data_IF_077977437861
#
_entry.id   IF_077977437861
#
_cell.length_a   1.000
_cell.length_b   1.000
_cell.length_c   1.000
_cell.angle_alpha   90.00
_cell.angle_beta   90.00
_cell.angle_gamma   90.00
#
_symmetry.space_group_name_H-M   'P 1'
#
loop_
_entity.id
_entity.type
_entity.pdbx_description
1 polymer ?
#
# COMPACT_ATOMS: atom_id res chain seq x y z
N UNK A 1 63.13 30.33 9.42
CA UNK A 1 62.16 30.02 10.49
C UNK A 1 60.77 29.92 9.58
N UNK A 2 60.61 28.90 9.55
CA UNK A 2 59.65 27.60 9.83
C UNK A 2 58.34 28.11 10.05
N UNK A 3 57.22 27.94 9.24
CA UNK A 3 55.69 27.70 8.71
C UNK A 3 55.67 27.05 7.77
N UNK A 4 55.55 25.58 8.15
CA UNK A 4 54.96 24.60 7.17
C UNK A 4 53.52 24.49 6.89
N UNK A 5 52.58 24.40 5.59
CA UNK A 5 51.33 24.49 5.78
C UNK A 5 50.62 23.31 6.94
N UNK A 6 49.66 24.28 7.48
CA UNK A 6 48.83 22.97 7.94
C UNK A 6 47.29 23.69 8.01
N UNK A 7 46.69 23.66 6.53
CA UNK A 7 45.49 23.43 5.94
C UNK A 7 44.43 23.19 4.86
N UNK A 8 45.20 21.42 4.66
CA UNK A 8 44.26 21.13 3.46
C UNK A 8 43.30 19.64 3.75
N UNK A 9 43.72 19.53 4.97
CA UNK A 9 43.30 18.17 5.22
C UNK A 9 41.58 18.36 5.16
N UNK A 10 41.17 19.30 5.55
CA UNK A 10 39.48 19.82 6.24
C UNK A 10 38.77 19.49 4.86
N UNK A 11 39.26 20.53 3.62
CA UNK A 11 38.49 20.60 2.77
C UNK A 11 38.55 19.54 1.83
N UNK A 12 39.67 18.56 1.51
CA UNK A 12 39.30 17.33 0.52
C UNK A 12 38.69 16.47 1.55
N UNK A 13 38.62 15.99 3.07
CA UNK A 13 37.61 15.28 3.67
C UNK A 13 35.74 15.94 3.74
N UNK A 14 35.75 16.92 3.67
CA UNK A 14 34.20 17.37 3.46
C UNK A 14 33.81 17.20 1.90
N UNK A 15 34.57 17.23 0.58
CA UNK A 15 34.46 17.31 -0.82
C UNK A 15 34.08 15.99 -0.71
N UNK A 16 34.87 14.84 0.30
CA UNK A 16 35.13 12.73 -0.24
C UNK A 16 33.82 12.72 0.27
N UNK A 17 33.29 13.27 1.87
CA UNK A 17 31.96 12.81 2.63
C UNK A 17 30.93 13.75 1.80
N UNK A 18 30.50 14.35 0.91
CA UNK A 18 29.60 15.14 0.28
C UNK A 18 29.39 14.35 -0.79
N UNK A 19 30.40 14.18 -1.59
CA UNK A 19 30.44 13.15 -2.77
C UNK A 19 29.84 11.97 -2.58
N UNK A 20 30.33 11.04 -1.42
CA UNK A 20 29.81 9.61 -1.06
C UNK A 20 28.66 9.57 -0.97
N UNK A 21 28.06 11.17 -0.04
CA UNK A 21 26.42 11.14 0.63
C UNK A 21 25.67 10.83 -0.89
N UNK A 22 26.18 12.15 -2.00
CA UNK A 22 25.49 11.96 -3.32
C UNK A 22 25.92 10.40 -3.56
N UNK A 23 26.42 10.08 -3.91
CA UNK A 23 26.59 8.51 -4.55
C UNK A 23 25.32 7.30 -3.23
N UNK A 24 25.69 7.18 -2.19
CA UNK A 24 24.77 6.42 -1.70
C UNK A 24 23.26 7.32 -1.95
N UNK A 25 23.18 8.36 -1.83
CA UNK A 25 21.32 8.88 -1.81
C UNK A 25 21.00 8.74 -3.32
N UNK A 26 22.07 8.48 -4.43
CA UNK A 26 21.59 8.04 -5.57
C UNK A 26 20.96 6.77 -5.54
N UNK A 27 22.33 5.62 -5.31
CA UNK A 27 21.81 4.30 -4.98
C UNK A 27 20.57 4.01 -4.48
N UNK A 28 20.09 4.87 -3.12
CA UNK A 28 18.91 4.38 -2.63
C UNK A 28 17.70 4.99 -3.49
N UNK A 29 17.81 6.27 -3.77
CA UNK A 29 16.63 6.91 -5.11
C UNK A 29 16.58 5.92 -6.02
N UNK A 30 17.67 5.71 -7.19
CA UNK A 30 16.97 5.17 -8.15
C UNK A 30 17.05 3.58 -8.35
N UNK A 31 17.90 2.82 -7.31
CA UNK A 31 17.86 1.56 -6.79
C UNK A 31 16.45 1.22 -6.34
N UNK A 32 16.14 2.08 -5.54
CA UNK A 32 14.54 1.97 -4.83
C UNK A 32 13.45 2.34 -5.65
N UNK A 33 13.63 3.52 -6.89
CA UNK A 33 12.39 2.98 -7.97
C UNK A 33 12.75 2.39 -8.69
N UNK A 34 13.89 1.85 -9.41
CA UNK A 34 13.84 0.93 -10.09
C UNK A 34 13.16 -0.50 -9.33
N UNK A 35 13.78 -0.53 -7.95
CA UNK A 35 13.18 -1.93 -7.71
C UNK A 35 11.66 -1.76 -7.65
N UNK A 36 11.19 -0.54 -7.01
CA UNK A 36 10.06 -0.67 -6.85
C UNK A 36 9.19 -0.55 -8.26
N UNK A 37 9.28 0.01 -9.16
CA UNK A 37 9.16 -0.23 -10.89
C UNK A 37 8.60 -1.65 -11.10
N UNK A 38 9.42 -2.64 -10.52
CA UNK A 38 9.63 -3.98 -11.13
C UNK A 38 8.42 -5.05 -10.11
N UNK A 39 9.00 -4.26 -9.14
CA UNK A 39 7.54 -5.26 -7.99
C UNK A 39 6.02 -4.36 -7.90
N UNK A 40 5.90 -2.85 -8.18
CA UNK A 40 4.61 -2.43 -7.97
C UNK A 40 3.91 -2.46 -9.50
N UNK A 41 3.05 -2.31 -9.73
CA UNK A 41 2.15 -1.94 -10.80
C UNK A 41 0.69 -1.05 -10.34
N UNK A 42 0.68 0.12 -11.23
CA UNK A 42 0.08 1.47 -11.00
C UNK A 42 -1.61 0.51 -11.66
N UNK A 43 -2.73 0.82 -10.76
CA UNK A 43 -4.04 0.96 -11.77
C UNK A 43 -4.63 2.07 -11.35
N UNK A 44 -5.28 2.23 -12.39
CA UNK A 44 -6.66 2.98 -11.95
C UNK A 44 -8.11 2.18 -11.50
N UNK A 45 -8.61 3.05 -10.89
CA UNK A 45 -9.86 1.69 -10.77
C UNK A 45 -11.46 2.78 -10.77
N UNK A 46 -11.87 2.30 -11.67
CA UNK A 46 -12.91 2.58 -12.70
C UNK A 46 -14.24 2.55 -11.94
N UNK A 47 -14.73 2.13 -10.90
CA UNK A 47 -15.89 1.76 -9.95
C UNK A 47 -16.20 2.12 -8.60
N UNK A 48 -17.26 2.07 -8.38
CA UNK A 48 -17.01 2.23 -6.74
C UNK A 48 -17.52 1.17 -5.61
N UNK A 49 -17.00 -0.42 -6.39
CA UNK A 49 -17.57 -1.05 -5.81
C UNK A 49 -16.72 -1.55 -4.71
N UNK A 50 -15.34 -0.80 -4.14
CA UNK A 50 -14.63 -0.67 -3.31
C UNK A 50 -14.32 0.27 -2.30
N UNK A 51 -15.40 1.50 -2.50
CA UNK A 51 -15.38 2.43 -1.78
C UNK A 51 -15.75 1.49 -0.01
N UNK A 52 -15.60 2.46 1.07
CA UNK A 52 -14.58 3.26 0.90
C UNK A 52 -13.02 2.99 0.84
N UNK A 53 -12.88 1.92 0.86
CA UNK A 53 -11.18 1.93 0.78
C UNK A 53 -10.52 2.02 -0.70
N UNK A 54 -10.98 2.09 -1.81
CA UNK A 54 -10.86 2.42 -2.82
C UNK A 54 -11.55 3.31 -3.57
N UNK A 55 -12.08 4.41 -3.72
CA UNK A 55 -12.93 5.15 -4.81
C UNK A 55 -12.89 5.28 -6.34
N UNK A 56 -14.22 5.19 -7.06
CA UNK A 56 -14.05 5.50 -8.48
C UNK A 56 -12.50 6.56 -8.95
N UNK A 57 -11.91 6.76 -9.74
CA UNK A 57 -10.97 7.53 -10.21
C UNK A 57 -9.52 7.18 -9.58
N UNK A 58 -9.68 6.27 -8.16
CA UNK A 58 -8.47 6.37 -7.45
C UNK A 58 -7.28 5.49 -8.60
N UNK A 59 -5.97 5.81 -7.97
CA UNK A 59 -4.66 5.21 -8.56
C UNK A 59 -4.40 4.38 -7.27
N UNK A 60 -3.78 3.18 -7.46
CA UNK A 60 -3.51 2.01 -6.56
C UNK A 60 -2.48 1.43 -6.75
N UNK A 61 -1.39 1.05 -5.84
CA UNK A 61 -0.39 0.58 -5.96
C UNK A 61 -0.37 -1.33 -5.84
N UNK A 62 -0.19 -1.88 -6.79
CA UNK A 62 -0.76 -3.43 -6.49
C UNK A 62 1.18 -3.91 -6.59
N UNK A 63 0.98 -4.52 -5.39
CA UNK A 63 2.70 -5.58 -5.50
C UNK A 63 1.92 -6.13 -6.31
N UNK A 64 3.00 -7.31 -7.01
CA UNK A 64 3.04 -8.56 -7.91
C UNK A 64 3.51 -9.69 -7.09
N UNK A 65 2.33 -10.25 -6.67
CA UNK A 65 2.37 -11.34 -5.63
C UNK A 65 1.51 -12.65 -6.19
N UNK A 66 1.99 -14.01 -6.33
CA UNK A 66 1.23 -15.02 -6.74
C UNK A 66 0.06 -15.54 -5.31
N UNK A 67 -0.86 -16.07 -6.41
CA UNK A 67 -2.32 -16.70 -5.87
C UNK A 67 -1.55 -17.40 -4.01
N UNK A 68 -0.13 -18.09 -4.15
CA UNK A 68 0.00 -18.58 -2.91
C UNK A 68 0.12 -17.67 -1.94
N UNK A 69 0.62 -16.51 -1.90
CA UNK A 69 0.65 -15.00 -1.03
C UNK A 69 -0.22 -14.58 -0.08
N UNK A 70 -1.50 -14.70 -1.56
CA UNK A 70 -2.83 -14.13 -0.47
C UNK A 70 -3.53 -14.66 0.24
N UNK A 71 -4.15 -13.94 0.94
CA UNK A 71 -4.75 -14.49 2.18
C UNK A 71 -6.19 -13.42 2.63
N UNK A 72 -6.97 -14.10 3.58
CA UNK A 72 -8.13 -13.25 3.80
C UNK A 72 -7.64 -11.67 4.24
N UNK A 73 -8.77 -10.75 3.65
CA UNK A 73 -8.16 -9.65 4.34
C UNK A 73 -7.36 -8.94 2.91
N UNK A 74 -6.71 -9.42 2.32
CA UNK A 74 -5.87 -8.78 1.18
C UNK A 74 -7.00 -8.16 0.14
N UNK A 75 -6.99 -6.97 -0.72
CA UNK A 75 -7.38 -6.35 -1.66
C UNK A 75 -6.35 -7.30 -3.03
N UNK A 76 -7.46 -7.51 -3.94
CA UNK A 76 -6.75 -8.47 -5.21
C UNK A 76 -7.05 -8.20 -6.21
N UNK A 77 -6.03 -7.66 -7.22
CA UNK A 77 -6.16 -7.52 -8.91
C UNK A 77 -6.04 -9.27 -9.03
N UNK A 78 -7.58 -9.36 -9.64
CA UNK A 78 -7.34 -10.67 -10.43
C UNK A 78 -8.01 -10.54 -11.92
N UNK A 79 -7.92 -11.41 -12.56
CA UNK A 79 -8.34 -11.64 -14.53
C UNK A 79 -8.94 -12.42 -14.51
N UNK A 80 -10.50 -13.03 -14.75
CA UNK A 80 -10.85 -14.64 -14.65
C UNK A 80 -12.29 -13.86 -15.56
N UNK A 81 -12.08 -15.44 -16.50
CA UNK A 81 -13.10 -14.96 -17.94
C UNK A 81 -14.51 -15.47 -17.33
N UNK A 82 -14.82 -16.18 -16.71
CA UNK A 82 -16.38 -16.10 -16.21
C UNK A 82 -16.76 -14.92 -15.22
N UNK A 83 -15.85 -13.58 -14.79
CA UNK A 83 -16.35 -12.64 -14.32
C UNK A 83 -16.00 -11.55 -15.41
N UNK A 84 -15.51 -11.73 -16.82
CA UNK A 84 -14.78 -10.87 -17.48
C UNK A 84 -13.45 -10.68 -17.90
N UNK A 85 -13.39 -10.45 -18.53
CA UNK A 85 -11.68 -10.30 -19.79
C UNK A 85 -11.12 -8.89 -19.40
N UNK A 86 -11.26 -8.25 -18.13
CA UNK A 86 -10.61 -6.90 -17.35
C UNK A 86 -10.47 -7.45 -16.33
N UNK A 87 -9.35 -6.37 -15.73
CA UNK A 87 -8.70 -6.93 -13.96
C UNK A 87 -9.99 -6.16 -13.03
N UNK A 88 -9.94 -6.92 -12.16
CA UNK A 88 -11.21 -6.59 -11.12
C UNK A 88 -10.13 -6.29 -9.63
N UNK A 89 -10.68 -5.76 -9.16
CA UNK A 89 -9.73 -5.02 -7.82
C UNK A 89 -11.57 -5.76 -6.57
N UNK A 90 -11.09 -6.61 -6.05
CA UNK A 90 -11.76 -7.28 -4.70
C UNK A 90 -11.20 -7.42 -3.35
N UNK A 91 -11.86 -7.51 -2.33
CA UNK A 91 -10.96 -7.98 -0.93
C UNK A 91 -11.49 -9.33 -0.89
N UNK A 92 -10.43 -10.36 -0.59
CA UNK A 92 -10.54 -11.76 0.27
C UNK A 92 -10.80 -11.63 0.83
N UNK A 93 -12.21 -12.64 1.48
CA UNK A 93 -12.46 -12.68 2.49
C UNK A 93 -13.06 -14.39 3.17
N UNK A 94 -12.62 -15.22 2.41
CA UNK A 94 -12.21 -16.53 2.51
C UNK A 94 -11.06 -16.96 1.25
N UNK A 95 -10.50 -17.69 1.55
CA UNK A 95 -9.46 -18.75 1.35
C UNK A 95 -10.01 -20.18 1.14
N UNK A 96 -9.15 -21.30 0.32
CA UNK A 96 -9.53 -22.82 0.02
C UNK A 96 -10.00 -23.72 1.55
N UNK A 97 -10.86 -24.26 1.83
CA UNK A 97 -11.47 -24.51 2.77
C UNK A 97 -12.06 -23.95 3.53
N UNK A 98 -12.40 -22.63 3.57
CA UNK A 98 -13.69 -21.94 4.05
C UNK A 98 -15.24 -21.89 3.80
N UNK A 99 -15.62 -22.11 4.79
CA UNK A 99 -17.18 -21.72 4.58
C UNK A 99 -17.26 -20.33 5.10
N UNK A 100 -17.70 -19.46 4.16
CA UNK A 100 -18.23 -17.78 4.17
C UNK A 100 -19.39 -18.15 4.51
N UNK A 101 -20.57 -17.16 5.20
CA UNK A 101 -21.34 -16.97 5.34
C UNK A 101 -22.06 -15.45 6.02
N UNK A 102 -22.97 -15.30 5.19
CA UNK A 102 -23.66 -13.97 5.52
C UNK A 102 -24.80 -14.22 5.85
N UNK A 103 -25.19 -13.45 7.36
CA UNK A 103 -24.88 -13.20 8.55
C UNK A 103 -25.23 -14.13 9.70
N UNK A 104 -24.25 -13.60 10.85
CA UNK A 104 -24.28 -14.05 12.65
C UNK A 104 -25.73 -13.14 12.52
N UNK A 105 -26.46 -13.55 13.55
CA UNK A 105 -27.67 -12.79 14.20
C UNK A 105 -27.35 -11.33 14.61
N UNK A 106 -26.01 -10.53 14.92
CA UNK A 106 -25.64 -9.27 14.51
C UNK A 106 -25.23 -8.54 13.06
N UNK A 107 -25.53 -9.73 12.34
CA UNK A 107 -25.58 -8.96 11.02
C UNK A 107 -23.92 -8.93 10.81
N UNK A 108 -23.16 -9.66 10.69
CA UNK A 108 -21.81 -10.17 10.59
C UNK A 108 -21.49 -10.84 9.58
N UNK A 109 -20.77 -10.77 9.20
CA UNK A 109 -20.14 -12.01 8.37
C UNK A 109 -19.54 -12.80 8.78
N UNK A 110 -19.74 -14.01 8.57
CA UNK A 110 -18.70 -15.51 9.22
C UNK A 110 -17.66 -16.16 8.27
N UNK A 111 -17.02 -16.77 9.03
CA UNK A 111 -15.76 -17.60 8.36
C UNK A 111 -15.42 -18.36 9.17
N UNK A 112 -16.12 -19.79 9.12
CA UNK A 112 -16.06 -20.84 9.69
C UNK A 112 -17.00 -20.98 10.73
N UNK A 113 -17.85 -20.08 10.31
CA UNK A 113 -18.78 -19.53 11.93
C UNK A 113 -18.39 -19.08 13.04
N UNK A 114 -16.99 -18.19 12.45
CA UNK A 114 -16.79 -17.59 13.46
C UNK A 114 -16.86 -15.90 13.15
N UNK A 115 -17.16 -15.12 13.46
CA UNK A 115 -17.90 -13.63 13.32
C UNK A 115 -16.44 -12.77 13.02
N UNK A 116 -16.42 -12.40 12.10
CA UNK A 116 -15.61 -11.14 11.48
C UNK A 116 -15.66 -9.71 11.69
N UNK A 117 -15.06 -8.98 12.17
CA UNK A 117 -15.20 -7.34 11.89
C UNK A 117 -14.51 -7.12 10.97
N UNK A 118 -15.60 -6.18 10.47
CA UNK A 118 -15.05 -5.34 8.95
C UNK A 118 -15.00 -4.01 9.34
N UNK A 119 -14.09 -3.46 9.28
CA UNK A 119 -14.32 -1.85 10.22
C UNK A 119 -13.87 -1.06 8.54
N UNK A 120 -13.35 -1.55 7.43
CA UNK A 120 -13.83 -1.10 6.14
C UNK A 120 -14.73 -0.74 5.46
N UNK A 121 -15.61 -1.57 5.87
CA UNK A 121 -17.44 -1.17 5.43
C UNK A 121 -18.05 0.08 5.26
N UNK A 122 -18.89 0.99 4.80
CA UNK A 122 -19.70 1.87 4.95
C UNK A 122 -20.61 1.68 6.44
N UNK A 123 -20.43 2.24 7.66
CA UNK A 123 -21.22 1.96 8.77
C UNK A 123 -21.80 0.47 8.81
N UNK A 124 -21.55 -0.64 9.47
CA UNK A 124 -22.00 -2.20 9.07
C UNK A 124 -23.34 -2.12 7.96
N UNK A 125 -22.61 -2.55 6.61
CA UNK A 125 -23.98 -3.53 5.63
C UNK A 125 -24.58 -1.72 5.27
N UNK A 126 -25.12 -0.49 5.84
CA UNK A 126 -25.25 0.62 5.08
C UNK A 126 -25.05 0.99 3.43
N UNK A 127 -25.61 0.42 2.54
CA UNK A 127 -25.71 1.32 1.23
C UNK A 127 -25.38 2.40 1.77
N UNK A 128 -24.48 3.46 0.89
CA UNK A 128 -24.89 4.92 1.05
C UNK A 128 -26.24 5.23 1.10
N UNK A 129 -26.90 5.12 0.91
CA UNK A 129 -28.28 5.15 0.31
C UNK A 129 -29.32 4.53 1.68
N UNK A 130 -29.25 3.81 2.52
CA UNK A 130 -29.95 3.87 3.17
C UNK A 130 -29.07 3.19 5.04
N UNK A 131 -28.93 4.45 5.16
CA UNK A 131 -29.07 5.20 6.52
C UNK A 131 -27.74 4.50 7.60
N UNK A 132 -27.21 4.97 8.36
CA UNK A 132 -26.30 4.47 9.19
C UNK A 132 -26.57 4.00 10.51
N UNK A 133 -27.53 2.75 10.50
CA UNK A 133 -27.10 1.98 11.40
C UNK A 133 -26.44 0.64 11.31
N UNK A 134 -26.02 0.56 12.92
CA UNK A 134 -24.61 -0.28 13.22
C UNK A 134 -25.04 -1.43 13.17
N UNK A 135 -25.89 -1.89 13.23
CA UNK A 135 -26.55 -3.01 13.11
C UNK A 135 -27.20 -4.03 11.67
N UNK A 136 -26.94 -3.14 10.49
CA UNK A 136 -27.39 -3.26 9.26
C UNK A 136 -26.46 -4.76 8.91
N UNK A 137 -27.03 -6.03 7.82
CA UNK A 137 -26.10 -6.90 7.59
C UNK A 137 -24.80 -6.37 6.59
N UNK A 138 -24.14 -7.43 7.04
CA UNK A 138 -22.77 -6.91 5.99
C UNK A 138 -22.79 -7.47 4.85
N UNK A 139 -23.76 -7.85 4.57
CA UNK A 139 -24.58 -7.81 3.07
C UNK A 139 -25.87 -7.54 3.03
N UNK A 140 -26.56 -6.99 2.29
CA UNK A 140 -27.87 -6.51 1.84
C UNK A 140 -28.39 -8.17 1.10
N UNK A 141 -27.90 -8.96 0.80
CA UNK A 141 -28.09 -10.81 0.63
C UNK A 141 -27.39 -11.70 1.31
N UNK A 142 -28.62 -12.82 1.66
CA UNK A 142 -27.87 -13.84 2.61
C UNK A 142 -27.41 -14.75 1.56
N UNK A 143 -26.70 -15.49 2.22
CA UNK A 143 -25.25 -16.32 1.35
C UNK A 143 -24.80 -17.56 2.28
N UNK A 144 -24.01 -18.64 1.95
CA UNK A 144 -23.46 -19.39 2.24
C UNK A 144 -22.58 -20.11 0.98
N UNK A 145 -21.09 -20.61 1.13
CA UNK A 145 -20.16 -20.54 -0.16
C UNK A 145 -19.43 -21.50 0.95
N UNK A 146 -18.88 -22.75 0.34
CA UNK A 146 -17.95 -23.12 0.49
C UNK A 146 -16.85 -23.01 -0.32
N UNK A 147 -15.63 -22.72 -0.17
CA UNK A 147 -14.08 -22.00 -0.77
C UNK A 147 -13.46 -23.34 -1.09
N UNK A 148 -13.55 -24.05 -2.38
CA UNK A 148 -12.43 -24.70 -2.51
C UNK A 148 -11.32 -24.92 -2.39
N UNK A 149 -10.27 -25.73 -2.43
CA UNK A 149 -8.79 -25.65 -2.34
C UNK A 149 -8.07 -25.13 -3.48
N UNK A 150 -7.17 -24.26 -3.57
CA UNK A 150 -6.43 -23.41 -4.27
C UNK A 150 -7.42 -21.67 -4.73
N UNK A 151 -8.62 -22.14 -4.54
CA UNK A 151 -9.52 -20.78 -4.44
C UNK A 151 -9.80 -19.93 -3.87
N UNK A 152 -10.06 -18.46 -3.53
CA UNK A 152 -10.54 -17.34 -3.00
C UNK A 152 -11.59 -17.40 -3.27
N UNK A 153 -13.01 -16.89 -2.07
CA UNK A 153 -14.16 -15.73 -2.45
C UNK A 153 -13.64 -14.35 -1.70
N UNK A 154 -14.04 -13.41 -3.17
CA UNK A 154 -14.07 -12.16 -2.59
C UNK A 154 -15.41 -11.26 -2.86
N UNK A 155 -15.57 -9.98 -2.15
CA UNK A 155 -16.31 -9.35 -1.56
C UNK A 155 -16.08 -7.76 -2.28
N UNK A 156 -16.73 -7.18 -2.40
CA UNK A 156 -16.23 -5.65 -2.67
C UNK A 156 -16.25 -4.98 -0.86
N UNK A 157 -16.01 -3.95 -0.98
CA UNK A 157 -16.14 -3.08 0.11
C UNK A 157 -17.26 -2.62 0.31
N UNK A 158 -18.06 -2.04 -0.95
CA UNK A 158 -19.24 -1.32 -1.46
C UNK A 158 -20.25 -2.56 -1.00
N UNK A 159 -20.73 -3.27 -0.10
CA UNK A 159 -21.56 -4.50 -0.38
C UNK A 159 -22.90 -4.10 -1.24
N UNK A 160 -23.54 -3.26 -0.81
CA UNK A 160 -24.51 -3.02 -2.15
C UNK A 160 -24.89 -2.74 -3.39
N UNK A 161 -23.66 -2.20 -4.05
CA UNK A 161 -23.78 -2.44 -5.58
C UNK A 161 -22.36 -2.85 -6.08
N UNK A 162 -21.49 -3.91 -5.25
CA UNK A 162 -20.67 -4.70 -6.19
C UNK A 162 -20.81 -5.94 -6.34
N UNK A 163 -20.48 -5.94 -8.04
CA UNK A 163 -21.03 -7.50 -8.21
C UNK A 163 -19.42 -7.95 -7.88
N UNK A 164 -19.92 -9.38 -7.22
CA UNK A 164 -18.75 -9.92 -6.55
C UNK A 164 -18.90 -11.36 -6.44
N UNK A 165 -18.34 -12.24 -5.61
CA UNK A 165 -18.74 -13.63 -5.66
C UNK A 165 -20.41 -14.17 -5.31
N UNK A 166 -20.72 -13.35 -5.06
CA UNK A 166 -22.33 -13.40 -4.45
C UNK A 166 -22.97 -13.23 -5.71
N UNK A 167 -22.48 -12.84 -6.32
CA UNK A 167 -23.53 -12.76 -7.90
C UNK A 167 -23.33 -14.13 -8.94
N UNK A 168 -21.72 -14.47 -8.52
CA UNK A 168 -21.34 -15.89 -9.95
C UNK A 168 -21.56 -17.06 -8.70
N UNK A 169 -22.44 -17.12 -7.97
CA UNK A 169 -22.35 -18.11 -6.65
C UNK A 169 -23.08 -19.46 -7.76
N UNK A 170 -23.87 -19.39 -8.55
CA UNK A 170 -24.76 -20.24 -9.26
C UNK A 170 -23.44 -20.94 -10.72
N UNK A 171 -22.59 -19.79 -10.53
CA UNK A 171 -21.42 -20.39 -11.62
C UNK A 171 -20.59 -21.45 -11.06
N UNK A 172 -20.10 -21.95 -12.25
CA UNK A 172 -18.55 -23.24 -12.22
C UNK A 172 -17.53 -22.48 -11.04
N UNK A 173 -17.32 -23.22 -10.07
CA UNK A 173 -16.62 -22.67 -8.70
C UNK A 173 -17.28 -22.11 -7.94
N UNK A 174 -18.77 -21.36 -8.08
CA UNK A 174 -19.46 -21.57 -6.55
C UNK A 174 -19.27 -19.84 -6.40
N UNK A 175 -19.39 -18.73 -7.55
CA UNK A 175 -18.37 -17.55 -7.17
C UNK A 175 -16.94 -17.54 -6.33
N UNK A 176 -16.26 -18.74 -6.64
CA UNK A 176 -14.80 -18.50 -6.50
C UNK A 176 -14.07 -18.04 -7.52
N UNK A 177 -13.12 -17.39 -7.00
CA UNK A 177 -11.49 -16.52 -8.14
C UNK A 177 -10.46 -17.72 -7.44
N UNK A 178 -9.78 -18.79 -8.86
CA UNK A 178 -8.40 -19.31 -9.00
C UNK A 178 -7.77 -18.72 -8.08
N UNK A 179 -6.92 -19.15 -7.53
CA UNK A 179 -5.40 -18.33 -6.76
C UNK A 179 -4.97 -17.99 -7.83
N UNK A 180 -4.68 -18.78 -9.01
CA UNK A 180 -3.36 -18.30 -10.54
C UNK A 180 -4.03 -17.51 -11.44
N UNK A 181 -5.63 -16.92 -11.34
CA UNK A 181 -5.62 -15.54 -11.77
C UNK A 181 -5.47 -14.39 -11.06
N UNK A 182 -4.75 -14.73 -9.52
CA UNK A 182 -4.33 -13.01 -9.31
C UNK A 182 -3.53 -13.04 -9.77
N UNK A 183 -3.46 -11.51 -10.40
CA UNK A 183 -2.17 -10.92 -10.58
C UNK A 183 -1.52 -10.21 -9.90
N UNK A 184 -1.79 -9.19 -9.09
CA UNK A 184 -1.25 -7.98 -7.51
C UNK A 184 -2.43 -8.14 -6.52
N UNK A 185 -1.05 -7.77 -5.68
CA UNK A 185 -1.97 -7.42 -4.04
C UNK A 185 -1.69 -5.95 -3.78
N UNK A 186 -3.47 -5.21 -3.86
CA UNK A 186 -3.50 -3.28 -3.62
C UNK A 186 -3.01 -3.43 -2.10
N UNK A 187 -1.29 -2.82 -2.15
CA UNK A 187 -1.20 -2.17 -0.66
C UNK A 187 -1.32 -0.79 -0.58
N UNK A 188 -1.55 0.13 -1.42
CA UNK A 188 -1.67 2.02 -1.34
C UNK A 188 -2.49 2.23 -2.14
N UNK A 189 -3.23 3.66 -1.91
CA UNK A 189 -3.89 4.91 -2.92
C UNK A 189 -3.06 5.43 -3.06
N UNK A 190 -2.41 5.52 -4.19
CA UNK A 190 -0.97 6.54 -3.78
C UNK A 190 -1.64 7.84 -4.96
N UNK A 191 -3.37 7.81 -5.60
CA UNK A 191 -3.38 9.54 -5.96
C UNK A 191 -5.00 8.99 -5.45
N UNK A 192 -5.50 9.74 -4.60
CA UNK A 192 -4.53 11.47 -4.54
C UNK A 192 -4.13 10.80 -2.83
N UNK A 193 -3.48 10.25 -2.89
CA UNK A 193 -2.44 9.65 -1.43
C UNK A 193 -3.23 9.12 0.10
N UNK A 194 -4.15 8.41 -0.22
CA UNK A 194 -4.75 8.03 0.73
C UNK A 194 -4.95 7.16 1.67
N UNK A 195 -3.15 6.65 1.26
CA UNK A 195 -2.51 6.38 2.34
C UNK A 195 -2.46 4.22 2.53
N UNK A 196 -1.94 3.74 2.86
CA UNK A 196 -1.24 2.11 2.57
C UNK A 196 -2.86 1.53 2.81
N UNK A 197 -3.22 0.39 2.16
CA UNK A 197 -4.70 -0.56 3.03
C UNK A 197 -3.88 -1.58 3.67
N UNK A 198 -4.55 -1.24 5.18
CA UNK A 198 -3.93 -1.96 6.14
C UNK A 198 -5.00 -3.61 6.19
N UNK A 199 -3.90 -4.53 6.65
CA UNK A 199 -4.55 -6.25 7.02
C UNK A 199 -5.84 -5.57 8.09
N UNK A 200 -7.33 -6.09 7.94
CA UNK A 200 -7.66 -6.14 8.83
C UNK A 200 -7.50 -7.54 10.23
N UNK A 201 -7.57 -7.18 11.33
CA UNK A 201 -7.23 -7.55 12.33
C UNK A 201 -8.40 -8.69 13.02
N UNK A 202 -9.49 -8.77 12.17
CA UNK A 202 -10.11 -9.61 12.62
C UNK A 202 -9.98 -10.97 12.15
N UNK A 203 -9.68 -10.88 10.34
CA UNK A 203 -8.71 -12.05 9.71
C UNK A 203 -7.68 -12.70 10.48
N UNK A 204 -6.64 -11.85 11.03
CA UNK A 204 -5.45 -12.20 11.43
C UNK A 204 -5.49 -13.00 12.71
N UNK A 205 -6.84 -13.25 13.70
CA UNK A 205 -7.29 -13.76 14.34
C UNK A 205 -7.94 -15.46 13.86
N UNK A 206 -7.86 -15.47 12.45
CA UNK A 206 -8.24 -17.08 11.68
C UNK A 206 -7.48 -17.95 11.66
N UNK A 207 -7.27 -19.19 11.28
CA UNK A 207 -6.22 -19.82 11.26
C UNK A 207 -5.79 -19.45 9.82
N UNK A 208 -4.25 -19.20 9.86
CA UNK A 208 -3.83 -18.78 8.43
C UNK A 208 -3.33 -17.74 8.45
N UNK A 209 -3.82 -16.98 9.63
CA UNK A 209 -3.56 -15.08 9.60
C UNK A 209 -3.91 -14.56 8.20
N UNK A 210 -3.14 -13.52 8.51
CA UNK A 210 -3.12 -12.25 7.41
C UNK A 210 -1.63 -11.84 6.68
N UNK A 211 -1.88 -11.64 4.98
CA UNK A 211 -0.30 -11.64 4.98
C UNK A 211 0.30 -10.62 5.15
N UNK A 212 1.89 -10.93 5.03
CA UNK A 212 3.01 -9.52 5.48
C UNK A 212 2.73 -8.27 4.16
N UNK A 213 2.89 -7.56 5.09
CA UNK A 213 3.08 -5.76 4.53
C UNK A 213 4.00 -6.07 3.37
N UNK A 214 3.92 -5.05 2.02
CA UNK A 214 4.66 -5.34 1.32
C UNK A 214 5.81 -4.49 1.43
N UNK A 215 6.64 -4.38 0.17
CA UNK A 215 8.03 -3.72 0.43
C UNK A 215 7.77 -1.98 0.78
N UNK A 216 6.55 -1.79 0.35
CA UNK A 216 6.30 -0.18 0.08
C UNK A 216 6.69 0.71 0.80
N UNK A 217 6.59 0.74 2.27
CA UNK A 217 7.31 1.77 3.37
C UNK A 217 8.52 1.59 3.19
N UNK A 218 9.51 0.33 3.15
CA UNK A 218 10.64 0.52 2.89
C UNK A 218 11.30 1.52 1.65
N UNK A 219 10.60 0.97 0.63
CA UNK A 219 11.19 1.70 -0.76
C UNK A 219 10.76 3.21 -0.45
N UNK A 220 9.73 3.71 0.23
CA UNK A 220 9.34 5.22 0.21
C UNK A 220 10.28 5.63 1.18
N UNK A 221 10.63 4.58 2.29
CA UNK A 221 11.89 5.43 2.94
C UNK A 221 13.35 5.36 2.42
N UNK A 222 13.59 4.44 1.95
CA UNK A 222 14.82 4.60 0.37
C UNK A 222 14.76 5.98 -0.23
N UNK A 223 13.68 6.24 -1.26
CA UNK A 223 13.55 7.10 -1.63
C UNK A 223 13.96 8.34 -1.34
N UNK A 224 13.09 8.66 -0.29
CA UNK A 224 13.36 9.73 1.05
C UNK A 224 14.70 10.34 1.18
N UNK A 225 15.22 9.08 1.93
CA UNK A 225 16.88 9.26 2.67
C UNK A 225 17.72 9.19 1.63
N UNK A 226 17.68 8.74 0.28
CA UNK A 226 18.28 9.13 -1.42
C UNK A 226 18.31 10.58 -1.57
N UNK A 227 16.98 10.90 -1.52
CA UNK A 227 16.23 12.80 -1.98
C UNK A 227 17.67 13.53 -0.62
N UNK A 228 17.30 13.34 0.73
CA UNK A 228 17.70 14.19 1.48
C UNK A 228 19.56 13.75 1.16
N UNK A 229 20.09 12.74 1.15
CA UNK A 229 21.44 12.79 0.93
C UNK A 229 22.06 13.30 -0.57
N UNK A 230 21.67 13.42 -1.69
CA UNK A 230 21.49 14.57 -2.46
C UNK A 230 21.87 15.45 -2.20
N UNK A 231 20.35 15.73 -1.86
CA UNK A 231 20.07 17.54 -1.60
C UNK A 231 21.69 17.90 -0.75
N UNK A 232 21.88 17.18 0.47
CA UNK A 232 22.29 17.49 1.67
C UNK A 232 23.74 17.78 0.55
N UNK A 233 24.00 16.34 0.05
CA UNK A 233 25.54 16.40 -0.21
C UNK A 233 26.11 17.48 -1.38
N UNK A 234 24.82 17.91 -2.05
CA UNK A 234 25.00 18.88 -3.27
C UNK A 234 25.42 19.77 -3.02
N UNK A 235 24.72 20.23 -1.88
CA UNK A 235 24.34 21.75 -0.86
C UNK A 235 26.17 22.11 0.29
N UNK A 236 26.70 20.75 -0.02
CA UNK A 236 27.97 21.49 0.58
C UNK A 236 29.06 22.34 0.10
N UNK A 237 28.97 22.21 -1.17
CA UNK A 237 29.68 23.29 -1.98
C UNK A 237 29.61 24.74 -1.49
N UNK A 238 28.09 24.97 -2.01
CA UNK A 238 27.71 26.33 -2.08
C UNK A 238 28.03 26.94 -0.24
N UNK A 239 27.38 26.11 0.51
CA UNK A 239 27.35 26.55 2.19
C UNK A 239 28.92 26.47 2.56
N UNK A 240 29.71 25.90 2.07
CA UNK A 240 30.96 26.06 2.48
C UNK A 240 31.62 26.93 1.83
N UNK A 241 31.42 27.46 0.70
CA UNK A 241 31.52 28.48 0.12
C UNK A 241 31.39 29.85 0.75
N UNK A 242 30.35 29.60 0.96
CA UNK A 242 29.39 31.38 1.82
C UNK A 242 30.22 31.30 3.26
N UNK A 243 30.03 29.87 3.55
CA UNK A 243 30.62 30.20 5.31
C UNK A 243 32.35 30.58 5.37
N UNK A 244 33.07 30.44 4.04
CA UNK A 244 34.02 30.98 4.53
C UNK A 244 34.28 32.44 3.83
N UNK A 245 33.14 32.55 2.78
CA UNK A 245 34.11 34.18 2.61
C UNK A 245 32.82 35.06 3.72
N UNK A 246 31.66 34.81 5.11
CA UNK A 246 31.09 34.95 5.86
C UNK A 246 32.38 35.55 6.90
N UNK A 247 33.54 34.18 7.24
CA UNK A 247 34.75 34.26 7.72
C UNK A 247 35.69 35.30 7.64
N UNK A 248 36.03 35.35 6.60
CA UNK A 248 36.45 36.51 5.94
C UNK A 248 36.30 37.77 6.19
N UNK A 249 35.21 38.16 6.14
CA UNK A 249 34.46 39.86 6.49
C UNK A 249 35.25 40.30 7.55
N UNK A 250 35.94 41.65 7.55
CA UNK A 250 36.76 42.48 8.87
C UNK A 250 34.91 42.51 9.56
N UNK A 251 35.60 42.31 10.59
CA UNK A 251 34.65 43.58 11.61
C UNK A 251 35.00 44.61 11.08
N UNK A 252 34.14 45.74 10.53
CA UNK A 252 34.51 46.74 10.40
C UNK A 252 34.48 47.54 11.80
N UNK A 253 35.77 47.81 12.02
CA UNK A 253 36.16 49.09 13.54
C UNK A 253 35.03 49.92 13.35
N UNK A 254 34.12 49.96 14.75
CA UNK A 254 33.71 51.31 15.33
C UNK A 254 34.48 51.56 15.61
N UNK A 255 35.19 52.87 15.14
CA UNK A 255 36.33 53.82 15.78
C UNK A 255 36.31 54.88 14.82
N UNK A 256 36.29 55.77 15.01
CA UNK A 256 36.26 57.58 14.42
C UNK A 256 35.75 58.33 15.26
N UNK A 257 36.17 59.32 15.88
CA UNK A 257 35.54 60.24 17.13
C UNK A 257 35.10 61.54 16.15
#
# INVERSE_FOLDING_TARGET
MSGSGRHDGRGRLGNTLSNLAVAVGCVLFLGGFAWGAVVYKPYTVPTDSMTPTVNAGDRVLAERVDGGDVRRGDVVVFTDSTWGDVPMVKRVVGVGGDKVACCDKDGRLTVNGEPVEEPYLHAKGASSLIGTDDKAPASPQDFTADVPEGRIFVLGDERSTSMDSRVHLQDPGQGTVPRSAVEARVDAVAWPMNGMIGRPAAFAALPGGVSSEGPLPLQVGALLVGVVLILGGAAHGPLSARSARKAERPKASAGAH
#
